data_IF_668521578678
#
_entry.id   IF_668521578678
#
_cell.length_a   1.000
_cell.length_b   1.000
_cell.length_c   1.000
_cell.angle_alpha   90.00
_cell.angle_beta   90.00
_cell.angle_gamma   90.00
#
_symmetry.space_group_name_H-M   'P 1'
#
loop_
_entity.id
_entity.type
_entity.pdbx_description
1 polymer ?
#
# COMPACT_ATOMS: atom_id res chain seq x y z
N UNK A 1 -13.56 -3.08 -28.73
CA UNK A 1 -12.40 -2.07 -28.46
C UNK A 1 -11.52 -2.77 -27.51
N UNK A 2 -10.25 -3.20 -27.38
CA UNK A 2 -9.49 -3.43 -26.66
C UNK A 2 -9.59 -2.64 -25.27
N UNK A 3 -10.24 -2.93 -24.17
CA UNK A 3 -10.20 -1.98 -23.34
C UNK A 3 -9.36 -2.58 -22.17
N UNK A 4 -8.43 -2.26 -21.52
CA UNK A 4 -7.16 -2.52 -20.48
C UNK A 4 -7.63 -1.69 -19.32
N UNK A 5 -8.54 -2.59 -18.48
CA UNK A 5 -8.84 -2.12 -17.53
C UNK A 5 -8.31 -2.75 -16.32
N UNK A 6 -7.97 -2.00 -15.03
CA UNK A 6 -7.23 -2.44 -13.82
C UNK A 6 -7.74 -1.56 -13.11
N UNK A 7 -7.92 -1.87 -11.71
CA UNK A 7 -8.44 -1.42 -10.54
C UNK A 7 -7.49 -0.25 -9.85
N UNK A 8 -6.21 -0.31 -9.88
CA UNK A 8 -5.42 0.56 -9.99
C UNK A 8 -4.54 1.19 -11.36
N UNK A 9 -4.36 0.32 -12.02
CA UNK A 9 -3.48 0.59 -13.44
C UNK A 9 -4.47 -0.48 -15.00
N UNK A 10 -4.60 0.76 -15.81
CA UNK A 10 -5.02 0.50 -17.35
C UNK A 10 -4.01 -0.68 -18.00
N UNK A 11 -2.97 -0.26 -17.97
CA UNK A 11 -1.50 -1.06 -18.74
C UNK A 11 -0.61 -0.60 -17.82
N UNK A 12 0.43 -1.30 -17.65
CA UNK A 12 1.81 -1.15 -16.90
C UNK A 12 2.73 -1.38 -18.13
N UNK A 13 3.46 -0.43 -18.88
CA UNK A 13 4.61 -0.93 -19.74
C UNK A 13 5.86 -0.49 -19.73
N UNK A 14 7.00 -0.94 -19.72
CA UNK A 14 8.20 -1.24 -19.04
C UNK A 14 8.42 -0.04 -17.88
N UNK A 15 7.38 -0.36 -16.71
CA UNK A 15 7.30 0.42 -15.74
C UNK A 15 7.02 0.07 -14.25
N UNK A 16 7.28 -0.08 -13.38
CA UNK A 16 7.61 -0.45 -11.76
C UNK A 16 6.19 -0.31 -11.32
N UNK A 17 5.30 -1.15 -10.86
CA UNK A 17 4.27 -1.26 -9.87
C UNK A 17 4.55 -1.65 -8.69
N UNK A 18 4.82 -0.65 -7.35
CA UNK A 18 5.10 -1.56 -6.44
C UNK A 18 4.39 -1.10 -5.04
N UNK A 19 4.33 -2.53 -4.11
CA UNK A 19 3.07 -1.53 -2.89
C UNK A 19 1.91 -1.14 -2.63
N UNK A 20 1.36 -1.44 -3.97
CA UNK A 20 -0.52 -0.70 -4.23
C UNK A 20 -1.27 -1.78 -3.70
N UNK A 21 -2.45 -1.18 -3.73
CA UNK A 21 -3.36 -2.01 -3.17
C UNK A 21 -4.79 -1.48 -3.89
N UNK A 22 -5.77 -2.51 -4.63
CA UNK A 22 -6.65 -1.85 -4.93
C UNK A 22 -7.93 -2.51 -4.51
N UNK A 23 -9.13 -2.19 -4.44
CA UNK A 23 -9.91 -2.46 -3.40
C UNK A 23 -11.78 -2.72 -4.47
N UNK A 24 -11.58 -1.95 -5.42
CA UNK A 24 -12.56 -1.75 -6.68
C UNK A 24 -12.73 -3.17 -7.56
N UNK A 25 -14.54 -2.71 -7.74
CA UNK A 25 -14.35 -4.19 -8.86
C UNK A 25 -14.40 -3.15 -10.40
N UNK A 26 -14.13 -4.15 -11.17
CA UNK A 26 -13.43 -3.68 -12.77
C UNK A 26 -14.60 -4.76 -13.66
N UNK A 27 -15.49 -4.01 -14.37
CA UNK A 27 -16.54 -4.55 -15.51
C UNK A 27 -15.68 -4.16 -16.75
N UNK A 28 -15.57 -4.65 -17.61
CA UNK A 28 -15.55 -4.94 -19.10
C UNK A 28 -15.82 -5.98 -19.62
N UNK A 29 -14.80 -5.68 -21.20
CA UNK A 29 -15.24 -6.75 -21.84
C UNK A 29 -13.90 -7.45 -22.18
N UNK A 30 -12.48 -6.93 -22.36
CA UNK A 30 -11.22 -7.44 -22.43
C UNK A 30 -10.30 -6.79 -21.61
N UNK A 31 -9.17 -7.86 -21.37
CA UNK A 31 -8.41 -7.43 -20.62
C UNK A 31 -8.33 -7.03 -19.16
N UNK A 32 -9.46 -7.50 -18.44
CA UNK A 32 -9.36 -6.90 -17.18
C UNK A 32 -8.57 -7.49 -16.00
N UNK A 33 -8.35 -6.18 -14.96
CA UNK A 33 -7.56 -6.83 -13.39
C UNK A 33 -8.16 -6.34 -12.64
N UNK A 34 -7.35 -6.95 -11.45
CA UNK A 34 -8.34 -6.40 -10.10
C UNK A 34 -6.93 -5.63 -9.32
N UNK A 35 -6.03 -5.56 -9.70
CA UNK A 35 -4.80 -4.70 -9.43
C UNK A 35 -4.63 -4.19 -11.26
N UNK A 36 -4.05 -4.54 -12.13
CA UNK A 36 -3.95 -4.24 -13.58
C UNK A 36 -4.05 -5.11 -14.85
N UNK A 37 -5.09 -4.22 -15.36
CA UNK A 37 -5.32 -5.11 -16.52
C UNK A 37 -4.14 -5.58 -17.73
N UNK A 38 -3.07 -4.83 -18.11
CA UNK A 38 -1.92 -5.58 -18.74
C UNK A 38 -0.78 -5.21 -18.47
N UNK A 39 0.15 -5.97 -18.31
CA UNK A 39 1.70 -5.55 -18.12
C UNK A 39 2.45 -6.19 -19.13
N UNK A 40 3.48 -4.95 -19.89
CA UNK A 40 4.23 -5.54 -21.16
C UNK A 40 5.29 -5.05 -20.58
N UNK A 41 6.63 -6.12 -20.49
CA UNK A 41 7.51 -5.54 -20.18
C UNK A 41 8.19 -4.99 -18.58
N UNK A 42 6.72 -4.91 -17.73
CA UNK A 42 6.73 -3.97 -16.20
C UNK A 42 6.88 -5.15 -15.49
N UNK A 43 7.42 -4.61 -14.29
CA UNK A 43 7.55 -5.28 -12.89
C UNK A 43 6.23 -4.75 -11.85
N UNK A 44 5.24 -6.10 -11.66
CA UNK A 44 4.60 -5.97 -10.49
C UNK A 44 4.76 -6.50 -9.06
N UNK A 45 4.95 -5.86 -7.91
CA UNK A 45 5.85 -6.27 -6.80
C UNK A 45 5.28 -5.88 -5.51
N UNK A 46 4.70 -6.76 -4.54
CA UNK A 46 4.10 -6.20 -3.16
C UNK A 46 2.69 -5.61 -3.40
N UNK A 47 2.12 -6.09 -4.83
CA UNK A 47 0.85 -5.37 -5.00
C UNK A 47 -0.62 -6.59 -4.62
N UNK A 48 -1.67 -6.11 -4.13
CA UNK A 48 -2.54 -6.76 -3.72
C UNK A 48 -3.89 -6.79 -4.05
N UNK A 49 -4.72 -7.49 -4.34
CA UNK A 49 -6.26 -6.66 -4.76
C UNK A 49 -7.18 -7.78 -4.09
N UNK A 50 -8.72 -6.76 -3.87
CA UNK A 50 -9.50 -7.26 -3.45
C UNK A 50 -10.15 -8.72 -4.41
N UNK A 51 -10.22 -9.65 -2.97
CA UNK A 51 -11.21 -10.70 -3.82
C UNK A 51 -12.38 -10.90 -4.60
N UNK A 52 -12.53 -10.85 -5.88
CA UNK A 52 -13.53 -10.90 -6.33
C UNK A 52 -14.82 -10.90 -6.02
N UNK A 53 -14.75 -12.46 -5.08
CA UNK A 53 -15.92 -12.35 -4.23
C UNK A 53 -16.51 -11.65 -2.78
N UNK A 54 -15.75 -10.91 -3.36
CA UNK A 54 -15.72 -10.25 -1.81
C UNK A 54 -16.34 -8.65 -2.64
N UNK A 55 -16.40 -8.62 -3.49
CA UNK A 55 -16.67 -7.20 -4.47
C UNK A 55 -14.99 -6.42 -5.43
N UNK A 56 -13.97 -7.34 -5.17
CA UNK A 56 -12.71 -6.49 -6.13
C UNK A 56 -13.22 -6.86 -7.84
N UNK A 57 -11.90 -6.72 -8.31
CA UNK A 57 -12.02 -6.63 -9.89
C UNK A 57 -11.38 -8.35 -9.89
N UNK A 58 -11.46 -8.87 -10.96
CA UNK A 58 -10.95 -10.40 -11.41
C UNK A 58 -9.48 -10.48 -11.41
N UNK A 59 -9.22 -11.75 -10.97
CA UNK A 59 -7.96 -11.96 -10.91
C UNK A 59 -7.00 -12.52 -12.20
N UNK A 60 -6.46 -11.69 -12.97
CA UNK A 60 -5.73 -12.08 -14.10
C UNK A 60 -3.74 -12.26 -13.52
N UNK A 61 -3.63 -12.54 -12.41
CA UNK A 61 -2.70 -13.03 -12.36
C UNK A 61 -1.07 -12.10 -12.16
N UNK A 62 -1.84 -10.61 -12.17
CA UNK A 62 -1.49 -9.18 -12.56
C UNK A 62 -1.30 -9.18 -10.65
N UNK A 63 -0.94 -9.76 -10.13
CA UNK A 63 -0.94 -9.24 -8.58
C UNK A 63 -1.47 -10.29 -7.29
N UNK A 64 -1.59 -9.61 -6.34
CA UNK A 64 -1.57 -10.94 -4.93
C UNK A 64 -3.39 -10.91 -4.47
N UNK A 65 -4.24 -11.92 -5.46
CA UNK A 65 -5.46 -11.53 -4.61
C UNK A 65 -5.51 -11.86 -2.94
N UNK A 66 -6.40 -11.36 -2.35
CA UNK A 66 -6.41 -11.00 -0.84
C UNK A 66 -7.92 -11.15 -0.33
N UNK A 67 -8.78 -12.05 0.31
CA UNK A 67 -10.00 -11.84 0.83
C UNK A 67 -10.14 -10.52 1.25
N UNK A 68 -11.56 -10.20 1.64
CA UNK A 68 -11.29 -8.84 2.47
C UNK A 68 -10.95 -8.77 3.84
N UNK A 69 -10.81 -10.11 4.60
CA UNK A 69 -10.50 -10.35 5.78
C UNK A 69 -8.94 -9.73 5.76
N UNK A 70 -7.98 -10.55 4.95
CA UNK A 70 -6.67 -10.46 4.63
C UNK A 70 -6.69 -9.36 4.30
N UNK A 71 -7.21 -8.39 3.77
CA UNK A 71 -7.04 -7.16 3.27
C UNK A 71 -7.12 -6.07 4.49
N UNK A 72 -7.59 -6.35 5.64
CA UNK A 72 -7.38 -5.60 6.83
C UNK A 72 -6.76 -5.74 7.93
N UNK A 73 -5.69 -6.86 7.68
CA UNK A 73 -4.32 -7.70 8.23
C UNK A 73 -3.13 -7.27 7.99
N UNK A 74 -2.30 -6.59 8.63
CA UNK A 74 -1.19 -5.83 8.33
C UNK A 74 0.19 -7.33 7.75
N UNK A 75 -0.04 -8.47 8.32
CA UNK A 75 0.69 -9.91 7.75
C UNK A 75 0.72 -10.04 6.57
N UNK A 76 -0.86 -9.96 5.91
CA UNK A 76 -1.26 -10.30 4.36
C UNK A 76 -0.52 -9.42 3.32
N UNK A 77 -0.12 -8.32 3.52
CA UNK A 77 0.92 -7.15 3.06
C UNK A 77 2.78 -7.42 3.20
N UNK A 78 2.89 -8.35 2.57
CA UNK A 78 4.16 -8.90 2.56
C UNK A 78 5.24 -7.56 1.82
N UNK A 79 6.05 -7.48 2.76
CA UNK A 79 7.44 -6.36 2.53
C UNK A 79 6.60 -5.05 2.80
N UNK A 80 5.35 -4.33 2.87
CA UNK A 80 5.06 -3.45 3.19
C UNK A 80 5.24 -3.17 4.39
N UNK A 81 6.04 -1.60 4.74
CA UNK A 81 6.36 -0.79 6.29
C UNK A 81 5.21 -0.53 6.93
N UNK A 82 4.51 -1.10 8.04
CA UNK A 82 3.61 -0.91 8.58
C UNK A 82 4.39 -0.10 10.04
N UNK A 83 5.62 0.02 10.24
CA UNK A 83 5.93 0.54 11.10
C UNK A 83 5.94 2.35 11.14
N UNK A 84 6.70 2.48 9.45
CA UNK A 84 6.56 4.37 9.47
C UNK A 84 5.88 4.47 8.20
N UNK A 85 5.47 3.58 7.55
CA UNK A 85 4.50 4.09 6.21
C UNK A 85 2.71 3.68 6.34
N UNK A 86 2.88 2.51 6.86
CA UNK A 86 1.24 2.49 6.36
C UNK A 86 1.11 2.20 8.19
N UNK A 87 -0.58 2.18 8.28
CA UNK A 87 -1.11 1.36 9.26
C UNK A 87 -2.53 0.58 9.17
N UNK A 88 -3.06 -0.23 9.36
CA UNK A 88 -4.20 -1.09 9.53
C UNK A 88 -4.82 -0.95 11.09
N UNK A 89 -5.96 -0.75 10.77
CA UNK A 89 -6.69 -0.98 11.99
C UNK A 89 -7.50 -2.53 11.67
N UNK A 90 -6.69 -3.51 12.68
CA UNK A 90 -6.68 -4.70 12.28
C UNK A 90 -8.13 -5.63 12.26
N UNK A 91 -8.48 -5.73 11.42
CA UNK A 91 -9.89 -6.44 11.00
C UNK A 91 -11.03 -5.18 10.67
N UNK A 92 -10.51 -3.91 10.36
CA UNK A 92 -11.77 -2.87 10.47
C UNK A 92 -11.30 -1.89 9.03
N UNK A 93 -10.25 -1.92 8.98
CA UNK A 93 -9.94 -0.86 8.01
C UNK A 93 -8.88 -1.63 7.40
N UNK A 94 -8.64 -0.53 5.85
CA UNK A 94 -7.98 -1.29 4.77
C UNK A 94 -6.47 -0.39 4.94
N UNK A 95 -5.42 -0.76 4.46
CA UNK A 95 -4.49 0.19 4.53
C UNK A 95 -4.46 1.57 3.82
N UNK A 96 -3.97 2.47 5.24
CA UNK A 96 -4.12 3.67 5.16
C UNK A 96 -2.35 4.36 5.28
N UNK A 97 -2.01 5.72 4.81
CA UNK A 97 -1.16 6.36 5.19
C UNK A 97 -1.35 6.79 6.45
N UNK A 98 0.17 6.79 7.83
CA UNK A 98 0.26 6.99 8.47
C UNK A 98 0.37 8.26 8.72
N UNK A 99 -0.11 9.26 9.59
CA UNK A 99 0.11 10.72 9.44
C UNK A 99 0.37 11.09 10.80
N UNK A 100 1.77 11.53 10.70
CA UNK A 100 2.60 12.13 12.20
C UNK A 100 2.11 13.50 12.14
N UNK A 101 1.61 13.63 13.24
CA UNK A 101 2.08 15.18 13.85
C UNK A 101 3.12 15.90 13.35
N UNK A 102 3.54 17.19 13.05
CA UNK A 102 4.53 17.54 13.17
C UNK A 102 5.71 17.82 14.74
N UNK A 103 6.09 16.96 14.61
CA UNK A 103 7.33 17.02 15.90
C UNK A 103 6.53 15.87 16.59
N UNK A 104 6.38 14.63 16.22
CA UNK A 104 6.84 13.18 16.33
C UNK A 104 7.71 12.84 15.22
N UNK A 105 9.41 12.52 16.29
CA UNK A 105 9.80 12.88 16.11
C UNK A 105 10.54 10.89 15.96
N UNK A 106 9.98 10.28 16.79
CA UNK A 106 9.90 8.83 17.10
C UNK A 106 9.00 7.91 16.02
N UNK A 107 8.35 8.70 15.21
CA UNK A 107 7.07 7.94 14.96
C UNK A 107 6.29 7.02 15.64
N UNK A 108 6.07 7.51 16.48
CA UNK A 108 5.02 6.64 17.05
C UNK A 108 3.46 6.94 17.41
N UNK A 109 3.48 7.84 16.03
CA UNK A 109 2.06 8.43 16.17
C UNK A 109 1.35 9.28 17.19
N UNK A 110 3.02 10.04 18.61
CA UNK A 110 2.51 10.69 19.90
C UNK A 110 3.64 11.97 19.19
N UNK A 111 3.02 13.23 19.96
CA UNK A 111 4.00 14.15 20.23
C UNK A 111 4.41 13.86 21.74
N UNK A 112 5.47 13.50 22.34
CA UNK A 112 5.26 13.34 23.73
C UNK A 112 7.28 13.32 23.76
N UNK A 113 7.56 13.04 25.23
CA UNK A 113 8.86 13.77 25.79
C UNK A 113 10.11 12.51 25.22
N UNK A 114 9.74 11.86 24.59
CA UNK A 114 10.64 11.21 23.51
C UNK A 114 10.77 11.90 22.45
N UNK A 115 10.08 12.58 21.66
CA UNK A 115 10.92 13.13 20.80
C UNK A 115 11.61 14.85 21.31
N UNK A 116 11.40 15.09 22.10
CA UNK A 116 11.81 16.04 23.10
C UNK A 116 13.27 14.83 23.36
N UNK A 117 13.39 14.33 24.01
CA UNK A 117 14.22 13.66 23.99
C UNK A 117 15.77 13.53 22.30
N UNK A 118 14.99 12.96 21.72
CA UNK A 118 15.62 13.06 20.03
C UNK A 118 15.99 14.30 19.78
N UNK A 119 15.02 15.24 19.81
CA UNK A 119 15.38 16.83 19.78
C UNK A 119 16.75 17.38 20.69
N UNK A 120 17.06 16.72 21.90
CA UNK A 120 18.21 17.33 22.91
C UNK A 120 19.38 16.38 22.40
N UNK A 121 19.33 15.13 21.78
CA UNK A 121 20.63 14.19 21.67
C UNK A 121 20.91 14.85 20.23
N UNK A 122 20.52 15.12 19.50
CA UNK A 122 20.91 16.17 18.23
C UNK A 122 21.59 17.16 18.48
N UNK A 123 20.73 18.04 19.72
CA UNK A 123 21.41 19.32 19.61
C UNK A 123 22.53 19.35 20.43
N UNK A 124 22.80 18.21 21.08
CA UNK A 124 23.90 18.03 21.48
C UNK A 124 25.47 17.40 20.67
N UNK A 125 25.00 16.18 19.66
CA UNK A 125 25.89 16.47 19.46
C UNK A 125 25.98 17.28 17.85
N UNK A 126 25.40 18.45 17.62
CA UNK A 126 25.54 19.36 16.65
C UNK A 126 26.52 20.14 17.64
N UNK A 127 26.39 20.41 18.88
CA UNK A 127 27.21 21.65 19.95
C UNK A 127 28.59 21.02 20.30
N UNK A 128 29.73 20.23 19.99
CA UNK A 128 30.79 19.72 19.75
C UNK A 128 30.98 20.39 18.81
N UNK A 129 30.97 20.83 17.79
CA UNK A 129 31.57 21.01 16.65
C UNK A 129 32.43 22.80 16.69
#
# INVERSE_FOLDING_TARGET
>A
GDDWLGGLCGANEESTISNCYATGSVTGDDWLGGLCGENWDGTISGCYFLDPSDGGGPDNGLGTTLADTQMKQQNSFVGWDFVEIWNIGENQTYPYLRVYPAGDLNHDGRVDFFDFAITADHWLEGAGQ
#
